data_IF_350002856757
#
_entry.id   IF_350002856757
#
_cell.length_a   1.000
_cell.length_b   1.000
_cell.length_c   1.000
_cell.angle_alpha   90.00
_cell.angle_beta   90.00
_cell.angle_gamma   90.00
#
_symmetry.space_group_name_H-M   'P 1'
#
loop_
_entity.id
_entity.type
_entity.pdbx_description
1 polymer ?
#
# COMPACT_ATOMS: atom_id res chain seq x y z
N UNK A 1 -6.27 -13.43 9.58
CA UNK A 1 -4.65 -13.82 10.23
C UNK A 1 -3.69 -13.88 9.84
N UNK A 2 -2.69 -13.63 10.25
CA UNK A 2 -1.39 -14.35 9.70
C UNK A 2 -0.45 -15.37 10.46
N UNK A 3 -0.79 -15.68 11.74
CA UNK A 3 -0.59 -16.39 12.80
C UNK A 3 -1.24 -16.06 13.98
N UNK A 4 -0.80 -17.24 15.26
CA UNK A 4 -0.91 -17.08 16.38
C UNK A 4 -0.90 -15.66 17.16
N UNK A 5 -1.58 -15.08 18.07
CA UNK A 5 -1.55 -13.92 18.10
C UNK A 5 -1.48 -12.39 17.72
N UNK A 6 -1.72 -12.82 16.40
CA UNK A 6 -1.94 -11.26 14.97
C UNK A 6 -3.64 -11.03 14.97
N UNK A 7 -3.61 -9.85 15.25
CA UNK A 7 -4.80 -9.35 14.92
C UNK A 7 -5.50 -9.96 13.36
N UNK A 8 -6.47 -9.37 13.54
CA UNK A 8 -7.06 -9.74 11.72
C UNK A 8 -6.42 -8.71 10.51
N UNK A 9 -5.75 -8.96 9.82
CA UNK A 9 -5.76 -8.24 8.76
C UNK A 9 -6.96 -7.33 7.93
N UNK A 10 -6.44 -6.16 7.26
CA UNK A 10 -8.03 -5.37 6.97
C UNK A 10 -8.16 -6.73 5.11
N UNK A 11 -7.22 -6.76 4.66
CA UNK A 11 -7.73 -7.81 3.64
C UNK A 11 -6.35 -8.81 3.28
N UNK A 12 -7.00 -10.23 2.70
CA UNK A 12 -6.30 -11.36 2.51
C UNK A 12 -4.73 -11.02 1.44
N UNK A 13 -4.09 -11.75 1.26
CA UNK A 13 -3.30 -11.78 0.15
C UNK A 13 -3.72 -12.01 -1.49
N UNK A 14 -5.15 -12.58 -1.48
CA UNK A 14 -5.82 -12.57 -2.25
C UNK A 14 -6.67 -11.38 -2.72
N UNK A 15 -7.25 -11.08 -1.56
CA UNK A 15 -8.36 -9.63 -1.95
C UNK A 15 -7.18 -8.37 -2.44
N UNK A 16 -5.54 -8.48 -1.71
CA UNK A 16 -4.61 -7.56 -2.25
C UNK A 16 -4.05 -8.28 -3.85
N UNK A 17 -4.23 -9.20 -4.67
CA UNK A 17 -3.80 -9.56 -5.56
C UNK A 17 -4.95 -8.86 -6.41
N UNK A 18 -6.00 -9.18 -5.94
CA UNK A 18 -7.40 -9.41 -7.07
C UNK A 18 -7.67 -7.31 -6.98
N UNK A 19 -7.16 -6.65 -6.00
CA UNK A 19 -7.42 -5.49 -5.90
C UNK A 19 -6.31 -4.50 -6.92
N UNK A 20 -4.83 -5.47 -6.98
CA UNK A 20 -3.88 -4.56 -7.46
C UNK A 20 -3.12 -5.50 -9.25
N UNK A 21 -4.23 -4.84 -9.85
CA UNK A 21 -4.46 -5.42 -11.28
C UNK A 21 -2.83 -4.75 -11.87
N UNK A 22 -2.21 -5.09 -12.92
CA UNK A 22 -1.00 -4.66 -13.65
C UNK A 22 -1.34 -3.42 -14.17
N UNK A 23 -0.58 -2.20 -13.99
CA UNK A 23 -0.58 -0.90 -14.32
C UNK A 23 -1.52 -0.02 -12.97
N UNK A 24 -2.24 -1.19 -12.21
CA UNK A 24 -2.85 0.05 -11.08
C UNK A 24 -1.88 0.90 -10.49
N UNK A 25 -2.45 2.52 -10.31
CA UNK A 25 -1.48 3.36 -9.72
C UNK A 25 -2.04 4.02 -8.55
N UNK A 26 -1.24 4.53 -7.61
CA UNK A 26 -1.96 4.73 -6.70
C UNK A 26 -0.96 6.34 -6.66
N UNK A 27 -1.67 7.42 -6.29
CA UNK A 27 -1.09 8.82 -6.01
C UNK A 27 -1.66 9.74 -4.41
N UNK A 28 -0.43 9.53 -4.00
CA UNK A 28 -0.28 9.89 -2.63
C UNK A 28 0.22 11.48 -2.20
N UNK A 29 -0.27 12.80 -2.27
CA UNK A 29 0.08 14.01 -1.34
C UNK A 29 0.83 13.12 -0.38
N UNK A 30 1.94 13.85 -0.31
CA UNK A 30 2.95 14.04 0.91
C UNK A 30 3.33 14.92 1.10
N UNK A 31 2.75 15.64 2.51
CA UNK A 31 3.28 16.92 2.87
C UNK A 31 4.22 16.88 4.31
N UNK A 32 5.55 16.99 3.97
CA UNK A 32 6.45 16.68 5.26
C UNK A 32 6.15 17.83 6.41
N UNK A 33 7.17 17.80 7.59
CA UNK A 33 6.84 18.77 8.07
C UNK A 33 7.51 20.19 7.98
N UNK A 34 8.43 19.80 6.89
CA UNK A 34 9.45 20.77 6.69
C UNK A 34 9.93 20.98 5.12
N UNK A 35 9.51 22.00 4.57
CA UNK A 35 9.58 22.03 3.21
C UNK A 35 8.67 21.59 1.97
N UNK A 36 8.35 22.02 0.32
CA UNK A 36 7.55 21.82 -0.03
C UNK A 36 6.84 20.22 -0.44
N UNK A 37 5.69 20.39 -0.17
CA UNK A 37 4.98 18.64 -0.36
C UNK A 37 4.97 18.59 -1.95
N UNK A 38 4.95 17.16 -2.21
CA UNK A 38 5.32 16.52 -3.25
C UNK A 38 4.00 15.57 -3.43
N UNK A 39 3.98 15.03 -4.94
CA UNK A 39 3.23 14.16 -4.84
C UNK A 39 4.12 12.32 -4.97
N UNK A 40 4.22 11.18 -4.06
CA UNK A 40 4.26 10.17 -4.22
C UNK A 40 4.17 8.68 -5.17
N UNK A 41 4.30 8.42 -6.39
CA UNK A 41 3.09 7.26 -7.45
C UNK A 41 3.70 6.39 -7.10
N UNK A 42 3.06 5.39 -6.62
CA UNK A 42 3.37 3.68 -6.84
C UNK A 42 2.54 2.94 -7.75
N UNK A 43 3.35 2.47 -8.57
CA UNK A 43 2.48 1.59 -9.72
C UNK A 43 3.07 0.26 -10.01
N UNK A 44 1.99 -0.87 -10.12
CA UNK A 44 2.66 -2.31 -10.14
C UNK A 44 2.39 -2.79 -11.06
N UNK A 45 3.42 -2.95 -11.68
CA UNK A 45 3.75 -3.84 -12.71
C UNK A 45 4.49 -5.34 -12.84
N UNK A 46 3.70 -6.33 -13.50
CA UNK A 46 3.62 -7.33 -14.72
C UNK A 46 3.51 -8.33 -12.66
N UNK A 47 2.02 -8.27 -12.24
CA UNK A 47 1.64 -8.72 -11.22
C UNK A 47 1.73 -10.59 -12.15
N UNK A 48 1.86 -11.65 -10.62
CA UNK A 48 1.70 -12.94 -10.87
C UNK A 48 1.01 -13.46 -9.58
N UNK A 49 0.90 -14.77 -9.54
CA UNK A 49 0.70 -15.57 -8.07
C UNK A 49 1.00 -14.84 -6.94
N UNK A 50 2.22 -15.04 -6.97
CA UNK A 50 3.19 -14.57 -5.57
C UNK A 50 3.03 -12.87 -5.60
N UNK A 51 3.01 -12.55 -6.67
CA UNK A 51 3.50 -10.76 -6.29
C UNK A 51 3.72 -10.32 -7.09
N UNK A 52 4.37 -8.73 -7.05
CA UNK A 52 4.50 -7.79 -7.98
C UNK A 52 5.22 -6.87 -8.23
N UNK A 53 6.40 -6.53 -9.16
CA UNK A 53 7.16 -5.38 -8.93
C UNK A 53 6.66 -4.02 -8.76
N UNK A 54 6.43 -3.45 -7.68
CA UNK A 54 6.62 -1.61 -7.14
C UNK A 54 7.48 -0.70 -8.22
N UNK A 55 7.17 -0.09 -8.92
CA UNK A 55 7.87 0.92 -9.30
C UNK A 55 7.10 2.21 -8.42
N UNK A 56 7.87 3.09 -7.95
CA UNK A 56 7.72 4.17 -7.24
C UNK A 56 8.74 5.62 -7.83
N UNK A 57 7.92 6.33 -7.63
CA UNK A 57 8.23 7.85 -7.86
C UNK A 57 7.69 9.40 -7.46
N UNK A 58 8.78 10.29 -7.66
CA UNK A 58 7.95 11.69 -7.00
C UNK A 58 7.82 12.40 -8.21
N UNK A 59 6.30 13.08 -8.31
CA UNK A 59 6.38 14.49 -9.03
C UNK A 59 6.57 15.54 -8.20
N UNK A 60 7.08 16.46 -8.56
CA UNK A 60 7.19 17.49 -7.69
C UNK A 60 5.99 18.96 -7.88
N UNK A 61 6.44 19.97 -7.36
CA UNK A 61 5.43 21.10 -6.93
C UNK A 61 4.80 21.07 -8.81
N UNK A 62 6.07 21.15 -9.55
CA UNK A 62 5.72 21.22 -11.53
C UNK A 62 5.06 20.99 -12.06
N UNK A 63 4.68 19.30 -11.68
CA UNK A 63 4.20 18.80 -12.18
C UNK A 63 5.19 17.41 -13.03
N UNK A 64 6.50 18.11 -12.58
CA UNK A 64 7.58 16.65 -13.58
C UNK A 64 8.01 15.81 -12.56
N UNK A 65 8.38 14.51 -12.76
CA UNK A 65 9.14 13.59 -12.36
C UNK A 65 10.35 14.03 -11.69
N UNK A 66 10.67 13.96 -10.51
CA UNK A 66 12.06 14.20 -9.85
C UNK A 66 12.89 12.68 -9.40
N UNK A 67 14.10 12.75 -10.45
CA UNK A 67 15.07 11.18 -10.14
C UNK A 67 14.34 10.37 -10.84
N UNK A 68 15.23 9.29 -10.82
CA UNK A 68 15.05 7.67 -11.40
C UNK A 68 13.66 7.29 -10.65
N UNK A 69 13.00 6.17 -11.56
CA UNK A 69 11.87 5.44 -11.37
C UNK A 69 12.66 4.51 -10.36
N UNK A 70 12.34 3.83 -8.34
CA UNK A 70 12.10 2.74 -8.09
C UNK A 70 12.03 2.00 -8.39
N UNK A 71 12.35 0.80 -8.54
CA UNK A 71 11.56 -0.63 -8.80
C UNK A 71 12.11 -1.62 -7.38
N UNK A 72 11.08 -2.31 -6.99
CA UNK A 72 11.38 -3.43 -6.09
C UNK A 72 10.45 -4.76 -5.93
N UNK A 73 10.79 -5.44 -6.27
CA UNK A 73 9.69 -7.11 -6.31
C UNK A 73 9.04 -6.92 -4.69
N UNK A 74 7.52 -7.17 -4.56
CA UNK A 74 6.72 -7.70 -3.12
C UNK A 74 6.30 -9.06 -3.65
N UNK A 75 5.62 -9.19 -2.49
CA UNK A 75 4.68 -10.47 -2.57
C UNK A 75 3.31 -9.74 -1.78
N UNK A 76 2.31 -11.05 -2.75
CA UNK A 76 1.55 -10.74 -1.78
C UNK A 76 0.84 -10.78 -0.18
N UNK A 77 1.78 -11.86 0.19
CA UNK A 77 1.83 -11.83 1.39
C UNK A 77 2.53 -10.71 1.88
N UNK A 78 3.65 -10.36 1.60
CA UNK A 78 3.99 -9.52 2.61
C UNK A 78 3.61 -7.76 2.53
N UNK A 79 2.62 -7.51 1.65
CA UNK A 79 1.60 -6.62 1.61
C UNK A 79 0.88 -7.12 2.73
N UNK A 80 -0.04 -7.74 2.85
CA UNK A 80 -0.85 -8.34 3.63
C UNK A 80 -0.06 -8.27 5.53
N UNK A 81 1.40 -8.92 5.59
CA UNK A 81 2.19 -8.85 6.71
C UNK A 81 2.31 -7.35 7.00
N UNK A 82 2.05 -6.31 6.34
CA UNK A 82 2.45 -4.73 6.63
C UNK A 82 1.50 -4.12 7.23
N UNK A 83 0.18 -4.64 7.24
CA UNK A 83 -1.04 -4.10 8.17
C UNK A 83 -1.25 -5.30 9.26
N UNK A 84 -0.35 -6.10 9.70
CA UNK A 84 -0.21 -7.66 10.60
C UNK A 84 0.06 -6.76 11.65
N UNK A 85 -0.52 -6.35 12.96
CA UNK A 85 -0.47 -6.16 14.46
C UNK A 85 -0.46 -7.46 15.61
N UNK A 86 0.22 -7.27 16.25
CA UNK A 86 0.16 -7.98 17.43
C UNK A 86 -1.17 -7.40 18.28
N UNK A 87 -1.75 -8.73 18.72
CA UNK A 87 -3.34 -8.54 19.32
C UNK A 87 -3.22 -7.52 20.62
N UNK A 88 -2.07 -7.50 21.00
CA UNK A 88 -1.90 -7.58 22.58
C UNK A 88 -1.82 -5.62 22.14
N UNK A 89 -1.29 -5.27 20.84
CA UNK A 89 -1.09 -3.43 20.84
C UNK A 89 -2.28 -2.91 19.83
N UNK A 90 -3.48 -3.55 19.90
CA UNK A 90 -4.26 -2.96 19.25
C UNK A 90 -5.79 -3.40 19.86
N UNK A 91 -6.44 -2.24 19.50
CA UNK A 91 -7.85 -2.46 20.11
C UNK A 91 -8.84 -2.63 18.66
N UNK A 92 -9.84 -3.17 18.58
CA UNK A 92 -10.83 -3.71 17.67
C UNK A 92 -12.26 -2.99 18.12
N UNK A 93 -12.84 -2.24 17.56
CA UNK A 93 -14.20 -1.64 17.96
C UNK A 93 -15.33 -2.21 16.76
N UNK A 94 -16.52 -2.47 16.79
CA UNK A 94 -17.69 -2.53 15.75
C UNK A 94 -18.07 -1.29 16.11
N UNK A 95 -18.47 -0.73 14.79
CA UNK A 95 -18.86 0.20 14.46
C UNK A 95 -20.33 -0.42 13.35
N UNK A 96 -21.48 0.81 13.46
CA UNK A 96 -22.11 0.60 12.58
C UNK A 96 -22.46 2.25 11.42
N UNK A 97 -22.74 2.27 10.72
CA UNK A 97 -22.78 3.68 9.85
C UNK A 97 -24.10 3.68 9.26
N UNK A 98 -24.52 4.22 8.83
CA UNK A 98 -25.49 4.60 8.05
C UNK A 98 -25.06 5.96 7.22
N UNK A 99 -25.35 4.86 5.76
CA UNK A 99 -25.44 5.75 4.32
C UNK A 99 -26.16 6.15 4.09
N UNK A 100 -26.36 7.76 3.58
CA UNK A 100 -26.58 8.92 3.02
C UNK A 100 -27.81 8.18 1.77
#
# INVERSE_FOLDING_TARGET
MLGPGTAPTPFTAHEIRAGCPDERTITLLVEPAGGPSWQRVNRFVAPDADGATLQRWRIGPDGERVGEIEEARTTWLQLQGHASFPESLVTIHPETLVLP
#
